data_IF_085195177146
#
_entry.id   IF_085195177146
#
_cell.length_a   1.000
_cell.length_b   1.000
_cell.length_c   1.000
_cell.angle_alpha   90.00
_cell.angle_beta   90.00
_cell.angle_gamma   90.00
#
_symmetry.space_group_name_H-M   'P 1'
#
loop_
_entity.id
_entity.type
_entity.pdbx_description
1 polymer ?
#
# COMPACT_ATOMS: atom_id res chain seq x y z
N UNK A 1 2.17 3.48 -34.75
CA UNK A 1 0.67 3.47 -34.57
C UNK A 1 0.61 2.71 -33.96
N UNK A 2 1.48 1.05 -33.52
CA UNK A 2 0.88 0.01 -32.89
C UNK A 2 1.08 0.17 -31.60
N UNK A 3 2.18 0.53 -31.20
CA UNK A 3 2.75 0.57 -29.53
C UNK A 3 1.47 1.77 -29.01
N UNK A 4 0.66 2.47 -28.94
CA UNK A 4 -0.23 3.24 -28.12
C UNK A 4 -1.43 2.30 -27.80
N UNK A 5 -1.67 1.54 -28.89
CA UNK A 5 -3.08 0.55 -28.85
C UNK A 5 -2.92 -0.30 -27.42
N UNK A 6 -1.68 -1.26 -27.24
CA UNK A 6 -1.43 -2.27 -26.53
C UNK A 6 -1.40 -1.64 -25.19
N UNK A 7 -0.30 -0.28 -24.99
CA UNK A 7 -0.85 0.04 -24.20
C UNK A 7 -1.96 1.02 -23.11
N UNK A 8 -3.09 1.40 -24.21
CA UNK A 8 -3.87 1.36 -23.45
C UNK A 8 -5.17 0.00 -23.54
N UNK A 9 -4.73 -1.21 -23.79
CA UNK A 9 -5.50 -1.93 -23.30
C UNK A 9 -4.96 -3.33 -22.60
N UNK A 10 -3.87 -3.15 -22.30
CA UNK A 10 -2.81 -3.66 -21.02
C UNK A 10 -3.24 -2.50 -19.27
N UNK A 11 -3.33 -1.48 -19.89
CA UNK A 11 -4.12 -0.32 -18.74
C UNK A 11 -5.85 -1.11 -18.30
N UNK A 12 -6.16 -1.19 -19.67
CA UNK A 12 -7.92 -1.64 -18.77
C UNK A 12 -7.53 -2.82 -18.20
N UNK A 13 -6.89 -3.90 -18.41
CA UNK A 13 -6.64 -5.21 -18.12
C UNK A 13 -6.25 -4.93 -16.50
N UNK A 14 -5.09 -4.24 -16.39
CA UNK A 14 -4.40 -4.31 -15.21
C UNK A 14 -5.51 -2.93 -14.21
N UNK A 15 -6.37 -2.16 -14.52
CA UNK A 15 -7.58 -1.96 -14.09
C UNK A 15 -8.62 -2.87 -13.65
N UNK A 16 -8.82 -3.59 -14.65
CA UNK A 16 -10.19 -4.40 -14.00
C UNK A 16 -9.23 -5.56 -13.16
N UNK A 17 -8.48 -6.37 -13.02
CA UNK A 17 -7.76 -6.75 -12.27
C UNK A 17 -7.43 -6.13 -11.36
N UNK A 18 -7.24 -4.99 -10.98
CA UNK A 18 -7.25 -4.11 -9.98
C UNK A 18 -8.54 -4.08 -8.86
N UNK A 19 -9.80 -3.80 -9.30
CA UNK A 19 -11.32 -4.11 -9.22
C UNK A 19 -11.79 -5.40 -8.53
N UNK A 20 -11.04 -5.98 -8.88
CA UNK A 20 -11.55 -8.05 -8.90
C UNK A 20 -10.52 -8.14 -7.36
N UNK A 21 -9.33 -7.79 -7.44
CA UNK A 21 -8.52 -7.70 -6.04
C UNK A 21 -8.98 -6.97 -4.98
N UNK A 22 -9.13 -5.54 -5.25
CA UNK A 22 -10.10 -4.93 -4.52
C UNK A 22 -11.06 -5.14 -3.36
N UNK A 23 -12.70 -5.91 -4.61
CA UNK A 23 -13.13 -6.70 -4.13
C UNK A 23 -13.13 -8.25 -3.31
N UNK A 24 -12.43 -9.02 -3.92
CA UNK A 24 -11.56 -10.14 -3.19
C UNK A 24 -10.80 -9.56 -1.80
N UNK A 25 -10.03 -8.46 -1.77
CA UNK A 25 -9.15 -8.39 -0.43
C UNK A 25 -10.41 -7.75 0.56
N UNK A 26 -11.23 -7.15 0.45
CA UNK A 26 -12.07 -6.49 1.16
C UNK A 26 -13.16 -7.70 1.69
N UNK A 27 -13.24 -8.78 1.06
CA UNK A 27 -14.48 -9.88 1.17
C UNK A 27 -12.95 -10.96 2.25
N UNK A 28 -12.16 -10.87 2.13
CA UNK A 28 -11.30 -11.97 3.01
C UNK A 28 -10.66 -12.88 2.48
N UNK A 29 -11.53 -13.16 0.80
CA UNK A 29 -11.07 -13.85 -0.37
C UNK A 29 -9.33 -14.16 -0.85
N UNK A 30 -8.47 -13.63 -0.17
CA UNK A 30 -7.18 -13.44 -0.47
C UNK A 30 -7.03 -12.19 -1.12
N UNK A 31 -5.66 -12.26 -1.84
CA UNK A 31 -5.13 -11.29 -2.84
C UNK A 31 -4.75 -9.39 -2.33
N UNK A 32 -4.95 -9.89 -0.89
CA UNK A 32 -4.60 -8.46 -0.62
C UNK A 32 -3.35 -7.68 -0.65
N UNK A 33 -2.19 -8.03 -0.51
CA UNK A 33 -0.57 -7.77 -1.28
C UNK A 33 -0.92 -7.50 -2.79
N UNK A 34 -1.08 -8.74 -3.67
CA UNK A 34 -0.68 -8.65 -4.77
C UNK A 34 -1.84 -7.16 -5.16
N UNK A 35 -3.01 -7.04 -4.60
CA UNK A 35 -3.96 -5.67 -4.71
C UNK A 35 -2.73 -4.13 -4.34
N UNK A 36 -2.55 -4.40 -3.29
CA UNK A 36 -1.34 -3.40 -2.76
C UNK A 36 -0.17 -3.06 -3.77
N UNK A 37 0.24 -4.50 -4.39
CA UNK A 37 1.49 -4.11 -5.19
C UNK A 37 1.13 -3.05 -6.18
N UNK A 38 -0.44 -3.52 -6.69
CA UNK A 38 -0.86 -3.57 -8.14
C UNK A 38 -1.08 -1.52 -8.42
N UNK A 39 -1.91 -1.29 -7.01
CA UNK A 39 -2.33 -0.34 -6.89
C UNK A 39 -0.87 0.70 -6.92
N UNK A 40 0.25 0.39 -6.37
CA UNK A 40 1.87 0.86 -6.45
C UNK A 40 2.06 1.33 -7.79
N UNK A 41 2.43 -0.08 -8.92
CA UNK A 41 2.34 -0.32 -9.98
C UNK A 41 1.98 0.89 -11.04
N UNK A 42 -0.15 0.94 -10.68
CA UNK A 42 -0.39 1.87 -11.52
C UNK A 42 -0.49 3.24 -10.61
N UNK A 43 -0.06 3.40 -9.67
CA UNK A 43 -0.11 4.77 -8.85
C UNK A 43 -1.76 5.16 -8.55
N UNK A 44 -2.43 4.10 -8.63
CA UNK A 44 -4.04 4.93 -8.40
C UNK A 44 -3.94 5.16 -6.92
N UNK A 45 -4.74 5.83 -7.21
CA UNK A 45 -5.04 7.02 -6.01
C UNK A 45 -6.35 6.50 -5.03
N UNK A 46 -5.97 5.17 -4.50
CA UNK A 46 -6.62 4.74 -3.71
C UNK A 46 -6.77 4.42 -2.08
N UNK A 47 -7.24 5.64 -1.55
CA UNK A 47 -6.34 5.74 -0.03
C UNK A 47 -7.58 5.20 1.39
N UNK A 48 -8.76 5.03 0.80
CA UNK A 48 -9.62 4.20 1.75
C UNK A 48 -8.92 2.56 1.56
N UNK A 49 -9.48 2.30 0.53
CA UNK A 49 -9.33 0.66 0.65
C UNK A 49 -7.77 0.37 0.92
N UNK A 50 -6.52 0.89 0.28
CA UNK A 50 -5.08 1.00 0.78
C UNK A 50 -5.13 0.17 2.28
N UNK A 51 -5.53 1.69 3.25
CA UNK A 51 -5.36 1.56 4.15
C UNK A 51 -6.06 0.33 5.21
N UNK A 52 -7.50 0.68 4.82
CA UNK A 52 -7.71 -0.81 5.45
C UNK A 52 -7.47 -2.38 5.42
N UNK A 53 -6.96 -2.58 4.18
CA UNK A 53 -6.63 -3.84 3.49
C UNK A 53 -4.89 -3.95 4.36
N UNK A 54 -4.64 -2.89 4.16
CA UNK A 54 -3.15 -2.59 4.88
C UNK A 54 -3.33 -3.18 5.93
N UNK A 55 -4.05 -2.12 6.98
CA UNK A 55 -4.29 -2.37 8.03
C UNK A 55 -4.36 -3.79 8.60
N UNK A 56 -5.64 -4.71 7.57
CA UNK A 56 -5.89 -6.17 8.24
C UNK A 56 -4.87 -6.42 8.11
N UNK A 57 -3.65 -6.79 7.03
CA UNK A 57 -2.64 -7.40 6.72
C UNK A 57 -1.12 -7.17 7.96
N UNK A 58 -1.31 -5.95 8.45
CA UNK A 58 -0.44 -5.31 9.19
C UNK A 58 -1.06 -6.28 11.14
N UNK A 59 -2.00 -6.35 11.09
CA UNK A 59 -2.46 -6.98 12.19
C UNK A 59 -2.58 -8.32 12.28
N UNK A 60 -2.05 -8.48 11.16
CA UNK A 60 -2.23 -10.81 10.23
C UNK A 60 -0.52 -10.68 10.83
N UNK A 61 -0.45 -11.65 11.98
CA UNK A 61 1.18 -11.79 12.10
C UNK A 61 1.88 -12.48 11.12
N UNK A 62 0.70 -13.40 10.72
CA UNK A 62 1.42 -15.06 9.90
C UNK A 62 0.99 -14.10 8.84
N UNK A 63 0.56 -12.85 8.45
CA UNK A 63 0.40 -12.38 6.92
C UNK A 63 1.74 -11.58 6.78
N UNK A 64 2.12 -10.83 8.01
CA UNK A 64 3.21 -10.14 8.41
C UNK A 64 4.71 -10.97 7.60
N UNK A 65 4.50 -11.88 8.77
CA UNK A 65 5.87 -12.95 8.17
C UNK A 65 6.27 -13.33 7.37
N UNK A 66 5.13 -14.07 6.07
CA UNK A 66 5.35 -14.08 5.00
C UNK A 66 5.61 -13.11 3.84
N UNK A 67 5.74 -11.90 4.61
CA UNK A 67 6.29 -11.03 3.62
C UNK A 67 7.48 -10.15 3.85
N UNK A 68 8.01 -10.40 5.15
CA UNK A 68 9.39 -10.64 5.12
C UNK A 68 10.01 -9.13 5.12
N UNK A 69 10.78 -9.00 4.34
CA UNK A 69 11.31 -7.49 3.19
C UNK A 69 10.39 -6.70 3.08
N UNK A 70 9.10 -7.19 2.69
CA UNK A 70 8.09 -6.28 1.86
C UNK A 70 7.08 -6.08 3.26
N UNK A 71 7.46 -6.20 4.38
CA UNK A 71 6.66 -5.53 5.66
C UNK A 71 6.65 -4.28 5.51
N UNK A 72 7.94 -4.00 5.31
CA UNK A 72 8.33 -2.63 5.55
C UNK A 72 7.71 -1.26 4.43
N UNK A 73 7.69 -2.08 3.00
CA UNK A 73 7.13 -1.59 2.28
C UNK A 73 5.54 -1.43 2.08
N UNK A 74 4.96 -2.08 2.88
CA UNK A 74 3.59 -2.39 3.33
C UNK A 74 3.13 -0.98 4.54
N UNK A 75 4.43 -1.32 5.56
CA UNK A 75 3.85 -0.27 6.34
C UNK A 75 4.38 1.22 5.54
N UNK A 76 5.04 1.55 4.76
CA UNK A 76 4.98 2.87 4.11
C UNK A 76 3.91 3.08 3.41
N UNK A 77 3.41 2.09 2.78
CA UNK A 77 2.38 2.53 1.75
C UNK A 77 0.81 2.62 2.53
N UNK A 78 0.72 2.10 3.93
CA UNK A 78 -0.04 2.38 4.70
C UNK A 78 -0.08 3.92 5.14
N UNK A 79 1.27 4.25 5.87
CA UNK A 79 1.33 5.38 6.23
C UNK A 79 0.67 6.66 5.39
N UNK A 80 1.19 6.20 3.75
CA UNK A 80 0.90 7.37 3.26
C UNK A 80 -0.75 7.42 2.55
N UNK A 81 -1.57 6.29 2.84
CA UNK A 81 -3.25 6.26 2.71
C UNK A 81 -3.43 7.13 3.75
N UNK A 82 -2.84 6.68 5.07
CA UNK A 82 -3.54 7.05 6.67
C UNK A 82 -3.42 8.47 6.27
N UNK A 83 -1.96 9.23 5.92
CA UNK A 83 -2.36 10.53 5.77
C UNK A 83 -3.35 11.15 4.47
N UNK A 84 -3.74 10.54 3.66
CA UNK A 84 -4.81 10.92 2.68
C UNK A 84 -6.00 10.96 3.15
N UNK A 85 -5.79 9.96 3.61
CA UNK A 85 -7.48 9.74 4.96
C UNK A 85 -7.34 10.68 5.89
N UNK A 86 -6.35 11.55 6.25
CA UNK A 86 -6.05 11.99 7.39
C UNK A 86 -6.29 11.48 8.89
N UNK A 87 -5.76 10.33 8.99
CA UNK A 87 -5.77 9.23 9.88
C UNK A 87 -4.12 9.44 10.32
N UNK A 88 -3.75 10.58 11.12
CA UNK A 88 -2.95 10.71 11.49
C UNK A 88 -2.20 10.01 12.46
N UNK A 89 -3.15 9.47 13.72
CA UNK A 89 -2.76 8.42 14.13
C UNK A 89 -2.30 6.88 13.87
N UNK A 90 -2.80 6.32 12.76
CA UNK A 90 -2.44 5.02 12.47
C UNK A 90 -0.79 5.78 11.32
N UNK A 91 -0.52 7.05 10.77
CA UNK A 91 0.56 7.59 9.93
C UNK A 91 1.50 7.09 11.29
N UNK A 92 1.38 7.80 12.27
CA UNK A 92 2.73 7.88 13.18
C UNK A 92 3.00 6.90 13.71
N UNK A 93 2.26 6.06 14.08
CA UNK A 93 2.47 4.38 14.49
C UNK A 93 3.37 3.86 13.18
N UNK A 94 2.88 3.98 12.01
CA UNK A 94 3.71 3.35 10.74
C UNK A 94 4.94 3.65 10.49
N UNK A 95 5.25 5.13 11.13
CA UNK A 95 6.65 5.64 10.83
C UNK A 95 7.14 5.85 12.12
N UNK A 96 6.45 5.74 13.31
CA UNK A 96 7.40 5.37 14.44
C UNK A 96 8.12 3.73 14.46
N UNK A 97 7.10 2.68 13.44
CA UNK A 97 7.78 1.57 13.18
C UNK A 97 8.64 1.43 12.37
N UNK A 98 8.72 2.03 11.34
CA UNK A 98 9.82 2.27 10.16
C UNK A 98 10.69 3.20 11.20
N UNK A 99 11.22 4.34 11.67
CA UNK A 99 12.22 4.99 12.16
C UNK A 99 13.07 4.28 13.40
N UNK A 100 12.62 3.08 13.76
CA UNK A 100 13.07 2.05 14.85
C UNK A 100 13.64 1.55 14.24
N UNK A 101 13.10 0.50 12.97
CA UNK A 101 13.99 -0.28 12.26
C UNK A 101 15.34 0.25 11.13
N UNK A 102 14.69 1.97 10.85
CA UNK A 102 15.94 1.99 9.99
C UNK A 102 16.32 3.56 10.19
N UNK A 103 17.03 3.37 11.44
CA UNK A 103 16.98 4.51 12.54
C UNK A 103 18.29 5.44 11.49
N UNK A 104 17.26 7.22 10.94
CA UNK A 104 18.17 8.23 10.39
C UNK A 104 18.29 7.83 8.74
N UNK A 105 17.40 7.19 7.99
CA UNK A 105 16.97 6.83 7.00
C UNK A 105 16.12 7.96 6.22
N UNK A 106 16.81 8.49 5.13
CA UNK A 106 16.18 9.70 4.16
C UNK A 106 15.30 9.71 4.15
N UNK A 107 14.69 8.03 3.32
CA UNK A 107 13.04 7.74 3.28
C UNK A 107 11.92 7.80 4.14
N UNK A 108 12.10 7.63 5.30
CA UNK A 108 11.86 8.07 6.52
C UNK A 108 11.46 9.35 7.31
N UNK A 109 12.58 9.61 6.99
CA UNK A 109 12.72 11.52 7.56
C UNK A 109 11.87 12.51 6.32
N UNK A 110 11.70 12.22 5.36
CA UNK A 110 10.78 13.02 4.33
C UNK A 110 8.98 12.54 4.65
N UNK A 111 9.25 11.74 5.44
CA UNK A 111 7.63 11.08 6.17
C UNK A 111 7.43 12.47 7.17
N UNK A 112 8.47 12.68 8.10
CA UNK A 112 8.41 13.05 9.34
C UNK A 112 8.52 14.65 9.05
N UNK A 113 9.31 15.06 8.22
CA UNK A 113 8.24 16.38 7.59
C UNK A 113 7.45 16.74 6.90
N UNK A 114 6.90 15.90 6.37
CA UNK A 114 5.23 16.00 5.60
C UNK A 114 4.30 16.16 7.01
N UNK A 115 4.84 15.36 7.98
CA UNK A 115 4.09 15.50 9.38
C UNK A 115 3.78 16.41 10.62
N UNK A 116 5.07 17.05 10.21
CA UNK A 116 5.58 18.00 11.13
C UNK A 116 4.81 19.44 10.90
#
# INVERSE_FOLDING_TARGET
MAAAATATAAAADDEARLLRLEEQAEHGGGGAWEYLCLVRKLRARRPDPVLRIGLELLNNSSARSRLASEQWTLYEQVAVAAMDCQRLDVAKDCIGVLSKKFPGSARVGKFFWISA
#
